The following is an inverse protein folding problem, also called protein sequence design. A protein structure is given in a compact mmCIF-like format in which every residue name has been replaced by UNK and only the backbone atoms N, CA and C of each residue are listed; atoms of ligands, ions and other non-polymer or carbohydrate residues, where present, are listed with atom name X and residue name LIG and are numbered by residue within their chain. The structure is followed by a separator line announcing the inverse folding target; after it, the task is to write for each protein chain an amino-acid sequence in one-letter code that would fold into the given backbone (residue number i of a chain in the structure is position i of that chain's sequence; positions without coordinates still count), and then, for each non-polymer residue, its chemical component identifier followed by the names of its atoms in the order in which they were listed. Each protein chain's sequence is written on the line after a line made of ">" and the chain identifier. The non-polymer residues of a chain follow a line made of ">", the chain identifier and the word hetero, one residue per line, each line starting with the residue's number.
data_IF_444439474575
#
_entry.id   IF_444439474575
#
_cell.length_a   1.000
_cell.length_b   1.000
_cell.length_c   1.000
_cell.angle_alpha   90.00
_cell.angle_beta   90.00
_cell.angle_gamma   90.00
#
_symmetry.space_group_name_H-M   'P 1'
#
loop_
_entity.id
_entity.type
_entity.pdbx_description
1 polymer ?
#
# COMPACT_ATOMS: atom_id res chain seq x y z
N UNK A 1 9.72 -20.21 23.74
CA UNK A 1 9.11 -21.34 22.96
C UNK A 1 10.27 -20.54 21.44
N UNK A 2 10.47 -21.59 21.32
CA UNK A 2 11.73 -21.93 20.21
C UNK A 2 11.81 -21.71 18.86
N UNK A 3 11.46 -20.37 18.08
CA UNK A 3 11.78 -19.95 16.87
C UNK A 3 11.82 -20.98 15.70
N UNK A 4 10.56 -21.95 15.36
CA UNK A 4 10.90 -23.07 14.33
C UNK A 4 11.45 -21.69 12.60
N UNK A 5 12.33 -22.79 12.46
CA UNK A 5 12.77 -21.55 11.16
C UNK A 5 11.85 -21.48 10.23
N UNK A 6 11.73 -20.24 9.57
CA UNK A 6 11.13 -19.87 8.67
C UNK A 6 11.00 -20.91 7.51
N UNK A 7 9.71 -21.48 7.36
CA UNK A 7 9.11 -22.54 6.66
C UNK A 7 9.54 -21.75 5.00
N UNK A 8 10.14 -22.21 4.26
CA UNK A 8 11.00 -21.80 3.19
C UNK A 8 9.38 -21.71 2.52
N UNK A 9 8.97 -21.24 1.25
CA UNK A 9 7.66 -20.44 0.63
C UNK A 9 7.90 -21.11 -0.17
N UNK A 10 7.57 -21.81 -1.38
CA UNK A 10 7.38 -22.07 -2.91
C UNK A 10 5.98 -21.45 -3.24
N UNK A 11 6.55 -21.21 -4.31
CA UNK A 11 5.11 -20.60 -5.54
C UNK A 11 4.80 -21.61 -6.70
N UNK A 12 3.54 -22.24 -7.09
CA UNK A 12 3.60 -23.03 -7.60
C UNK A 12 2.27 -22.17 -8.68
N UNK A 13 2.71 -22.13 -9.62
CA UNK A 13 1.61 -21.02 -10.82
C UNK A 13 0.67 -22.22 -11.26
N UNK A 14 -0.45 -21.26 -11.31
CA UNK A 14 -2.25 -21.57 -11.95
C UNK A 14 -1.76 -21.65 -12.88
N UNK A 15 -2.60 -22.40 -14.06
CA UNK A 15 -2.77 -23.32 -15.15
C UNK A 15 -3.25 -21.98 -16.02
N UNK A 16 -4.50 -21.34 -15.71
CA UNK A 16 -5.09 -20.20 -15.91
C UNK A 16 -5.05 -18.58 -15.14
N UNK A 17 -5.37 -17.62 -16.03
CA UNK A 17 -5.67 -16.35 -15.62
C UNK A 17 -6.98 -16.37 -15.04
N UNK A 18 -7.37 -16.21 -13.61
CA UNK A 18 -8.16 -16.15 -12.69
C UNK A 18 -8.22 -14.41 -12.22
N UNK A 19 -9.45 -13.50 -12.20
CA UNK A 19 -9.37 -12.33 -11.39
C UNK A 19 -9.25 -12.13 -10.32
N UNK A 20 -8.27 -11.32 -9.24
CA UNK A 20 -8.34 -11.53 -8.07
C UNK A 20 -9.75 -11.18 -7.31
N UNK A 21 -10.52 -10.12 -7.51
CA UNK A 21 -11.59 -10.46 -7.20
C UNK A 21 -13.05 -11.81 -6.97
N UNK A 22 -12.71 -12.81 -8.08
CA UNK A 22 -13.03 -13.72 -7.92
C UNK A 22 -12.68 -14.97 -6.89
N UNK A 23 -11.25 -14.97 -6.96
CA UNK A 23 -10.53 -15.83 -5.78
C UNK A 23 -10.83 -15.07 -4.53
N UNK A 24 -10.83 -14.28 -4.57
CA UNK A 24 -11.55 -13.16 -2.90
C UNK A 24 -12.49 -13.71 -2.58
N UNK A 25 -13.69 -13.37 -3.60
CA UNK A 25 -14.65 -13.59 -3.23
C UNK A 25 -15.36 -15.44 -3.09
N UNK A 26 -14.62 -16.11 -3.55
CA UNK A 26 -14.74 -17.42 -3.95
C UNK A 26 -14.42 -17.83 -2.59
N UNK A 27 -14.00 -17.37 -1.25
CA UNK A 27 -13.06 -17.61 0.15
C UNK A 27 -12.56 -16.87 0.92
N UNK A 28 -11.83 -15.86 0.53
CA UNK A 28 -10.93 -15.10 1.54
C UNK A 28 -12.36 -13.98 2.42
N UNK A 29 -13.05 -13.45 1.66
CA UNK A 29 -14.18 -12.65 1.97
C UNK A 29 -15.38 -12.86 2.83
N UNK A 30 -14.99 -14.49 3.04
CA UNK A 30 -15.76 -15.01 4.26
C UNK A 30 -15.19 -15.83 5.62
N UNK A 31 -13.83 -15.08 5.52
CA UNK A 31 -12.73 -15.34 6.14
C UNK A 31 -12.60 -14.28 7.72
N UNK A 32 -12.50 -14.64 8.85
CA UNK A 32 -12.17 -13.33 9.86
C UNK A 32 -11.53 -12.72 9.73
N UNK A 33 -10.08 -13.26 9.06
CA UNK A 33 -8.84 -12.92 8.89
C UNK A 33 -8.25 -12.79 7.56
N UNK A 34 -8.68 -11.79 6.54
CA UNK A 34 -8.20 -12.00 5.10
C UNK A 34 -7.81 -10.21 4.57
N UNK A 35 -7.03 -10.38 3.73
CA UNK A 35 -6.72 -9.60 2.90
C UNK A 35 -6.46 -9.41 1.57
N UNK A 36 -6.94 -8.28 0.82
CA UNK A 36 -6.60 -7.90 -0.76
C UNK A 36 -5.97 -6.62 -0.81
N UNK A 37 -5.02 -6.60 -1.39
CA UNK A 37 -4.20 -5.81 -1.62
C UNK A 37 -3.94 -5.64 -3.36
N UNK A 38 -4.50 -4.62 -3.96
CA UNK A 38 -5.03 -4.71 -5.27
C UNK A 38 -4.36 -3.33 -6.01
N UNK A 39 -4.51 -3.99 -7.48
CA UNK A 39 -3.49 -3.02 -8.49
C UNK A 39 -4.54 -1.95 -8.77
N UNK A 40 -5.81 -2.24 -8.68
CA UNK A 40 -7.10 -1.56 -9.28
C UNK A 40 -7.97 -2.24 -9.71
N UNK A 41 -9.00 -2.06 -10.04
CA UNK A 41 -9.85 -2.24 -11.24
C UNK A 41 -9.00 -1.95 -12.49
N UNK A 42 -9.49 -3.00 -13.54
CA UNK A 42 -8.68 -2.82 -14.56
C UNK A 42 -7.50 -3.01 -15.06
N UNK A 43 -6.50 -3.45 -13.78
CA UNK A 43 -5.23 -3.32 -13.77
C UNK A 43 -4.61 -4.15 -15.14
N UNK A 44 -3.85 -2.96 -15.65
CA UNK A 44 -2.84 -4.18 -16.91
C UNK A 44 -1.40 -4.07 -16.49
N UNK A 45 -1.11 -3.54 -15.19
CA UNK A 45 0.50 -3.73 -15.08
C UNK A 45 0.00 -3.71 -13.24
N UNK A 46 1.49 -3.93 -12.58
CA UNK A 46 1.68 -4.14 -11.26
C UNK A 46 1.23 -5.46 -10.73
N UNK A 47 0.84 -5.44 -9.48
CA UNK A 47 0.75 -7.09 -9.50
C UNK A 47 -0.40 -6.72 -7.69
N UNK A 48 -1.71 -7.69 -7.61
CA UNK A 48 -2.40 -8.01 -6.41
C UNK A 48 -2.21 -8.97 -5.77
N UNK A 49 -2.79 -8.93 -4.49
CA UNK A 49 -2.38 -10.32 -3.59
C UNK A 49 -3.43 -10.50 -2.86
N UNK A 50 -3.98 -11.70 -2.70
CA UNK A 50 -5.44 -12.16 -2.11
C UNK A 50 -4.88 -13.37 -0.80
N UNK A 51 -4.99 -13.31 0.43
CA UNK A 51 -4.78 -13.95 0.92
C UNK A 51 -5.40 -13.99 2.32
N UNK A 52 -5.13 -15.05 3.43
CA UNK A 52 -5.49 -15.33 4.64
C UNK A 52 -4.38 -14.62 5.89
N UNK A 53 -4.55 -14.42 6.93
CA UNK A 53 -3.42 -14.06 7.85
C UNK A 53 -3.94 -14.79 9.15
N UNK A 54 -3.00 -15.09 10.24
CA UNK A 54 -2.93 -15.24 11.71
C UNK A 54 -2.46 -13.76 12.30
N UNK A 55 -3.11 -13.74 13.44
CA UNK A 55 -2.90 -12.36 14.03
C UNK A 55 -1.48 -12.27 14.38
N UNK A 56 -1.02 -10.79 14.44
CA UNK A 56 0.52 -10.55 14.98
C UNK A 56 0.94 -9.61 15.57
N UNK A 57 1.62 -9.70 16.46
CA UNK A 57 1.71 -8.58 17.61
C UNK A 57 2.52 -7.24 16.72
N UNK A 58 2.40 -6.68 17.10
CA UNK A 58 3.47 -4.91 16.35
C UNK A 58 4.55 -5.00 17.20
N UNK A 59 4.83 -5.43 18.28
CA UNK A 59 6.47 -5.44 18.80
C UNK A 59 7.00 -6.58 17.47
N UNK A 60 6.50 -7.83 16.98
CA UNK A 60 7.87 -8.13 15.94
C UNK A 60 7.05 -7.45 14.81
N UNK A 61 6.28 -6.65 14.20
CA UNK A 61 6.31 -5.57 13.29
C UNK A 61 7.03 -4.73 13.21
N UNK A 62 7.01 -3.99 13.79
CA UNK A 62 8.43 -2.91 14.62
C UNK A 62 9.76 -3.66 14.84
N UNK A 63 10.16 -4.57 15.59
CA UNK A 63 11.38 -5.08 15.61
C UNK A 63 11.76 -5.44 14.16
N UNK A 64 11.05 -5.85 13.11
CA UNK A 64 11.65 -6.55 11.67
C UNK A 64 12.67 -5.34 10.99
N UNK A 65 13.70 -6.04 10.94
CA UNK A 65 14.89 -5.31 9.96
C UNK A 65 14.42 -5.37 8.87
N UNK A 66 15.25 -3.70 8.42
CA UNK A 66 14.94 -3.64 7.03
C UNK A 66 16.18 -3.66 5.86
N UNK A 67 17.30 -4.39 6.87
CA UNK A 67 18.47 -4.43 5.62
C UNK A 67 18.85 -5.85 5.89
N UNK A 68 19.65 -6.63 5.07
CA UNK A 68 20.39 -7.36 5.35
C UNK A 68 19.50 -8.65 5.82
N UNK A 69 18.02 -8.86 6.56
CA UNK A 69 17.77 -9.55 6.32
C UNK A 69 17.40 -10.92 5.21
N UNK A 70 17.46 -12.10 5.42
CA UNK A 70 16.98 -13.01 4.16
C UNK A 70 15.64 -12.62 3.86
N UNK A 71 15.40 -11.85 4.40
CA UNK A 71 13.90 -11.22 4.03
C UNK A 71 14.33 -9.84 2.90
N UNK A 72 15.20 -10.44 1.90
CA UNK A 72 15.47 -9.00 0.44
C UNK A 72 13.84 -9.26 -0.26
N UNK A 73 12.61 -8.53 0.37
CA UNK A 73 11.19 -8.72 0.26
C UNK A 73 10.78 -7.94 0.77
N UNK A 74 10.50 -6.15 -0.57
CA UNK A 74 9.28 -5.44 0.11
C UNK A 74 8.67 -5.94 1.12
N UNK A 75 8.73 -5.70 2.16
CA UNK A 75 7.29 -5.65 3.07
C UNK A 75 6.53 -4.08 2.10
N UNK A 76 5.55 -3.95 1.95
CA UNK A 76 4.76 -3.17 1.51
C UNK A 76 4.04 -2.26 2.56
N UNK A 77 4.56 -1.27 3.28
CA UNK A 77 4.01 -0.83 3.66
C UNK A 77 3.59 0.16 3.27
N UNK A 78 2.16 -0.44 2.69
CA UNK A 78 0.71 -0.17 1.81
C UNK A 78 0.96 0.90 0.79
N UNK A 79 1.27 0.16 -0.69
CA UNK A 79 1.33 0.35 -1.73
C UNK A 79 2.60 -0.06 -2.48
N UNK A 80 3.30 -1.02 -3.20
CA UNK A 80 4.38 -0.64 -3.94
C UNK A 80 4.26 -1.13 -5.17
N UNK A 81 3.66 0.15 -6.28
CA UNK A 81 3.60 0.17 -7.75
C UNK A 81 4.25 1.09 -8.27
N UNK A 82 4.82 0.04 -9.18
CA UNK A 82 5.75 0.18 -10.34
C UNK A 82 6.49 1.65 -10.89
N UNK A 83 7.53 0.66 -11.12
CA UNK A 83 8.73 1.37 -12.17
C UNK A 83 8.79 1.17 -13.65
N UNK A 84 8.18 2.71 -14.00
CA UNK A 84 7.93 2.26 -15.98
C UNK A 84 9.51 2.26 -15.91
N UNK A 85 10.08 0.91 -16.54
CA UNK A 85 11.25 0.79 -17.28
C UNK A 85 11.28 1.14 -18.89
N UNK A 86 11.24 2.95 -19.50
CA UNK A 86 11.73 2.65 -20.79
C UNK A 86 13.28 2.14 -21.06
N UNK A 87 12.99 1.37 -22.31
CA UNK A 87 13.87 0.77 -22.76
C UNK A 87 15.20 1.23 -23.34
N UNK A 88 16.34 1.81 -22.96
CA UNK A 88 17.45 2.08 -23.51
C UNK A 88 18.02 1.05 -24.00
N UNK A 89 18.37 0.85 -25.20
CA UNK A 89 19.24 -0.19 -26.13
C UNK A 89 20.48 0.18 -25.63
N UNK A 90 21.37 -1.01 -25.27
CA UNK A 90 22.74 -0.63 -25.04
C UNK A 90 22.98 -2.35 -25.54
N UNK A 91 23.38 -2.44 -26.62
CA UNK A 91 24.23 -3.78 -26.85
C UNK A 91 25.19 -3.92 -25.93
N UNK A 92 25.86 -5.05 -25.30
CA UNK A 92 27.38 -5.39 -25.37
C UNK A 92 26.58 -7.01 -25.36
N UNK A 93 27.69 -7.63 -25.90
CA UNK A 93 28.04 -9.25 -25.63
C UNK A 93 29.21 -9.27 -24.78
N UNK A 94 29.10 -10.40 -23.76
CA UNK A 94 30.38 -11.03 -23.04
C UNK A 94 29.99 -12.17 -22.49
N UNK A 95 30.64 -13.38 -23.24
CA UNK A 95 30.47 -14.62 -23.24
C UNK A 95 31.19 -15.11 -22.07
N UNK A 96 31.15 -15.37 -21.13
CA UNK A 96 31.86 -16.31 -19.91
C UNK A 96 31.34 -17.59 -19.78
N UNK A 97 31.97 -18.64 -20.05
CA UNK A 97 31.93 -20.29 -19.95
C UNK A 97 32.45 -20.60 -18.82
N UNK A 98 31.33 -21.59 -17.90
CA UNK A 98 31.48 -21.80 -16.64
C UNK A 98 32.49 -23.22 -16.69
N UNK A 99 33.27 -22.91 -15.86
CA UNK A 99 34.23 -24.16 -15.35
C UNK A 99 33.41 -24.98 -14.33
N UNK A 100 33.33 -26.47 -14.79
CA UNK A 100 32.87 -27.45 -13.82
C UNK A 100 33.80 -27.72 -12.42
N UNK A 101 33.06 -27.31 -11.40
CA UNK A 101 33.54 -27.90 -10.24
C UNK A 101 32.43 -28.46 -9.21
N UNK A 102 33.24 -29.88 -9.09
CA UNK A 102 32.42 -30.63 -8.38
C UNK A 102 31.61 -30.79 -7.60
N UNK A 103 30.25 -31.81 -7.32
CA UNK A 103 29.22 -31.60 -6.56
C UNK A 103 29.10 -31.33 -5.18
N UNK A 104 28.82 -30.98 -4.39
CA UNK A 104 28.03 -31.75 -2.86
C UNK A 104 26.48 -31.28 -3.59
N UNK A 105 25.71 -31.92 -2.88
CA UNK A 105 24.07 -31.48 -3.43
C UNK A 105 23.47 -30.23 -2.48
N UNK A 106 23.44 -28.99 -3.87
CA UNK A 106 22.83 -28.21 -3.38
C UNK A 106 21.80 -27.97 -2.68
N UNK A 107 21.46 -28.04 -1.31
CA UNK A 107 20.30 -27.38 -0.61
C UNK A 107 19.39 -26.49 -1.61
N UNK A 108 18.01 -26.67 -2.08
CA UNK A 108 17.60 -26.08 -2.52
C UNK A 108 17.01 -24.72 -1.70
N UNK A 109 17.26 -23.48 -2.53
CA UNK A 109 17.57 -22.26 -2.29
C UNK A 109 16.01 -22.03 -2.75
N UNK A 110 14.61 -22.11 -2.15
CA UNK A 110 13.22 -21.70 -2.49
C UNK A 110 13.33 -20.04 -2.69
N UNK A 111 14.17 -19.94 -3.82
CA UNK A 111 13.76 -18.21 -4.33
C UNK A 111 12.82 -17.98 -4.70
N UNK A 112 11.70 -17.64 -3.80
CA UNK A 112 10.32 -17.23 -4.93
C UNK A 112 10.40 -16.54 -6.09
N UNK A 113 9.94 -16.98 -7.22
CA UNK A 113 10.10 -16.11 -8.51
C UNK A 113 10.15 -14.90 -8.31
N UNK A 114 10.47 -13.95 -9.20
CA UNK A 114 10.42 -12.17 -9.26
C UNK A 114 8.87 -12.07 -9.89
N UNK A 115 8.64 -12.74 -10.62
CA UNK A 115 7.07 -12.69 -11.38
C UNK A 115 5.92 -12.11 -10.04
N UNK A 116 6.26 -13.00 -9.31
CA UNK A 116 5.40 -12.67 -8.44
C UNK A 116 5.07 -11.34 -6.93
N UNK A 117 6.09 -10.49 -8.01
CA UNK A 117 6.23 -8.97 -7.08
C UNK A 117 6.74 -8.66 -6.27
N UNK A 118 6.56 -7.92 -5.42
CA UNK A 118 7.35 -7.24 -4.46
C UNK A 118 7.11 -8.13 -2.62
N UNK A 119 5.64 -8.24 -3.01
CA UNK A 119 4.96 -8.94 -1.20
C UNK A 119 5.48 -10.37 -1.66
N UNK A 120 5.97 -10.98 -0.44
CA UNK A 120 6.53 -12.15 -0.52
C UNK A 120 6.37 -12.80 0.44
N UNK A 121 5.08 -12.23 1.53
CA UNK A 121 5.20 -13.02 2.85
C UNK A 121 5.40 -11.85 3.75
N UNK A 122 4.85 -11.95 5.25
CA UNK A 122 5.58 -11.16 6.49
C UNK A 122 4.28 -10.63 6.72
N UNK A 123 4.07 -9.40 6.96
CA UNK A 123 2.84 -8.60 7.74
C UNK A 123 1.90 -7.59 6.94
N UNK A 124 0.55 -7.73 7.09
CA UNK A 124 -0.49 -6.87 6.75
C UNK A 124 -0.82 -6.17 7.38
N UNK A 125 -1.28 -4.83 7.78
CA UNK A 125 -2.32 -4.65 8.80
C UNK A 125 -2.24 -2.97 8.63
N UNK A 126 -2.76 -2.46 9.50
CA UNK A 126 -2.69 -0.90 9.70
C UNK A 126 -2.36 0.13 11.06
N UNK A 127 -2.02 0.81 11.12
CA UNK A 127 -1.48 1.82 11.94
C UNK A 127 -2.31 3.19 12.01
N UNK A 128 -3.02 3.17 13.29
CA UNK A 128 -3.96 5.15 13.40
C UNK A 128 -2.58 5.87 13.51
N UNK A 129 -3.16 6.91 13.15
CA UNK A 129 -2.74 8.45 13.21
C UNK A 129 -2.24 8.32 14.76
N UNK A 130 -3.46 8.02 15.75
CA UNK A 130 -2.99 8.68 16.75
C UNK A 130 -1.77 7.59 17.87
N UNK A 131 -1.74 6.35 17.41
CA UNK A 131 -0.96 5.30 17.67
C UNK A 131 0.86 6.02 16.89
N UNK A 132 0.94 5.99 15.60
CA UNK A 132 1.64 6.70 15.00
C UNK A 132 2.02 7.96 15.75
N UNK A 133 1.45 9.06 15.54
CA UNK A 133 1.55 10.04 16.44
C UNK A 133 2.71 9.54 17.55
N UNK A 134 2.12 8.96 18.93
CA UNK A 134 2.65 8.54 20.37
C UNK A 134 3.85 8.36 19.86
N UNK A 135 4.23 6.79 18.96
CA UNK A 135 5.48 6.31 19.13
C UNK A 135 6.54 7.48 18.28
N UNK A 136 6.10 8.35 17.59
CA UNK A 136 7.15 9.36 16.80
C UNK A 136 7.07 10.31 18.25
N UNK A 137 7.06 10.28 19.45
CA UNK A 137 6.77 10.98 20.81
C UNK A 137 5.73 12.22 20.56
N UNK A 138 5.05 12.73 19.72
CA UNK A 138 4.33 13.48 19.45
C UNK A 138 3.12 13.53 20.67
N UNK A 139 2.61 14.76 21.02
CA UNK A 139 1.52 15.00 21.76
C UNK A 139 -0.07 14.75 21.34
N UNK A 140 -0.65 13.54 21.61
CA UNK A 140 -1.93 13.12 21.16
C UNK A 140 -2.87 13.82 22.23
N UNK A 141 -3.36 14.12 21.49
CA UNK A 141 -5.31 15.22 22.51
C UNK A 141 -5.78 13.63 23.01
N UNK A 142 -6.16 13.74 24.11
CA UNK A 142 -7.10 12.70 24.03
C UNK A 142 -8.69 12.74 23.63
N UNK A 143 -9.18 11.04 23.65
CA UNK A 143 -10.29 10.80 23.01
C UNK A 143 -11.19 12.12 23.07
N UNK A 144 -11.80 12.43 22.36
CA UNK A 144 -13.10 13.36 22.81
C UNK A 144 -14.36 12.27 23.38
N UNK A 145 -15.34 12.88 24.23
CA UNK A 145 -16.65 11.73 24.56
C UNK A 145 -17.19 11.54 22.93
N UNK A 146 -17.14 12.13 22.21
CA UNK A 146 -17.66 12.10 20.35
C UNK A 146 -17.03 11.05 19.90
N UNK A 147 -15.89 10.37 20.42
CA UNK A 147 -14.87 9.24 19.81
C UNK A 147 -15.25 7.95 20.81
N UNK A 148 -15.68 8.15 21.71
CA UNK A 148 -16.41 7.11 22.65
C UNK A 148 -17.07 6.30 22.42
N UNK A 149 -16.72 4.97 21.99
CA UNK A 149 -17.48 3.82 21.74
C UNK A 149 -17.22 3.43 19.91
N UNK A 150 -16.19 4.00 19.57
CA UNK A 150 -15.54 3.02 17.85
C UNK A 150 -14.55 2.03 18.50
N UNK A 151 -15.20 1.33 18.60
CA UNK A 151 -13.87 0.27 19.05
C UNK A 151 -12.92 -0.85 17.38
N UNK A 152 -12.40 0.77 16.77
CA UNK A 152 -11.78 0.28 15.64
C UNK A 152 -10.02 0.04 16.44
N UNK A 153 -9.23 -0.61 16.46
CA UNK A 153 -8.01 -1.27 17.24
C UNK A 153 -7.43 0.12 16.44
N UNK A 154 -6.54 0.44 17.02
CA UNK A 154 -5.34 1.34 16.69
C UNK A 154 -4.35 1.13 15.57
N UNK A 155 -4.29 -0.28 15.70
CA UNK A 155 -3.61 -0.87 15.00
C UNK A 155 -4.27 -2.16 14.89
N UNK A 156 -3.56 -2.99 14.02
CA UNK A 156 -3.96 -4.50 13.55
C UNK A 156 -3.29 -4.58 12.53
N UNK A 157 -2.59 -5.99 13.05
CA UNK A 157 -1.78 -6.65 11.96
C UNK A 157 -2.14 -8.55 11.72
N UNK A 158 -2.26 -8.42 10.61
CA UNK A 158 -2.18 -10.42 10.09
C UNK A 158 -0.67 -10.60 9.61
N UNK A 159 -0.13 -11.44 10.40
CA UNK A 159 1.28 -12.61 9.65
C UNK A 159 0.40 -13.24 8.61
N UNK A 160 1.27 -13.25 7.20
CA UNK A 160 0.97 -13.56 5.80
C UNK A 160 1.97 -14.58 5.32
N UNK A 161 1.28 -15.92 5.51
CA UNK A 161 2.54 -17.02 4.69
C UNK A 161 1.84 -17.85 3.76
N UNK A 162 0.47 -17.56 3.19
CA UNK A 162 -0.21 -18.34 2.40
C UNK A 162 -0.89 -17.35 2.03
N UNK A 163 -1.12 -17.15 0.27
CA UNK A 163 -1.76 -15.68 -0.57
C UNK A 163 -1.06 -16.22 -2.07
N UNK A 164 -2.17 -15.43 -2.84
CA UNK A 164 -2.06 -15.64 -4.03
C UNK A 164 -1.60 -14.48 -4.77
N UNK A 165 -0.55 -14.55 -5.32
CA UNK A 165 -0.09 -13.08 -6.36
C UNK A 165 -0.88 -13.02 -7.85
N UNK A 166 -0.69 -12.00 -8.06
CA UNK A 166 -1.42 -12.00 -9.68
C UNK A 166 -0.44 -11.02 -10.24
N UNK A 167 0.05 -11.27 -11.18
CA UNK A 167 1.24 -10.19 -12.06
C UNK A 167 0.18 -9.81 -13.55
N UNK A 168 -0.37 -8.79 -12.95
CA UNK A 168 -1.69 -8.17 -14.30
C UNK A 168 -0.82 -8.45 -15.76
N UNK A 169 0.27 -7.61 -15.50
CA UNK A 169 0.95 -7.66 -17.11
C UNK A 169 1.18 -9.01 -17.52
N UNK A 170 1.86 -9.73 -17.12
CA UNK A 170 2.04 -11.32 -17.70
C UNK A 170 0.54 -12.16 -17.66
N UNK A 171 -0.34 -11.34 -16.79
CA UNK A 171 -1.50 -12.43 -16.74
C UNK A 171 -1.23 -13.85 -15.98
N UNK A 172 -0.44 -13.81 -15.29
CA UNK A 172 -0.06 -14.92 -14.27
C UNK A 172 -0.15 -14.81 -12.71
N UNK A 173 -0.44 -16.30 -12.16
CA UNK A 173 -1.18 -15.92 -10.85
C UNK A 173 -0.49 -17.34 -10.53
N UNK A 174 0.23 -16.97 -9.36
CA UNK A 174 1.33 -16.89 -8.11
C UNK A 174 0.38 -17.56 -7.32
N UNK A 175 0.55 -19.17 -6.81
CA UNK A 175 -0.16 -19.71 -5.21
C UNK A 175 1.23 -20.04 -4.34
N UNK A 176 1.37 -18.95 -3.57
CA UNK A 176 2.22 -18.73 -2.40
C UNK A 176 1.66 -19.67 -1.12
N UNK A 177 2.81 -20.24 -0.21
CA UNK A 177 2.50 -21.40 0.84
C UNK A 177 3.65 -21.94 1.14
N UNK A 178 3.95 -21.97 2.77
CA UNK A 178 4.56 -23.57 3.06
C UNK A 178 4.96 -24.67 2.02
N UNK A 179 6.29 -24.92 1.87
CA UNK A 179 6.52 -26.61 1.15
C UNK A 179 5.35 -27.13 1.77
N UNK A 180 5.26 -27.29 2.98
CA UNK A 180 4.02 -28.55 3.99
C UNK A 180 2.95 -28.28 3.21
N UNK A 181 2.23 -27.43 3.16
CA UNK A 181 0.99 -27.28 2.72
C UNK A 181 0.47 -26.78 1.40
N UNK A 182 1.54 -26.65 0.91
CA UNK A 182 1.60 -25.77 -0.52
C UNK A 182 0.59 -26.23 -2.06
N UNK A 183 0.27 -27.74 -1.81
CA UNK A 183 -0.69 -28.58 -3.22
C UNK A 183 -2.06 -28.44 -2.18
N UNK A 184 -2.21 -28.26 -0.68
CA UNK A 184 -3.06 -28.54 -0.07
C UNK A 184 -3.92 -26.96 -0.43
N UNK A 185 -2.82 -25.54 -0.27
CA UNK A 185 -3.35 -24.29 -0.47
C UNK A 185 -3.59 -24.61 -2.35
N UNK A 186 -3.25 -24.84 -2.55
CA UNK A 186 -3.25 -24.11 -4.43
C UNK A 186 -4.52 -25.29 -4.56
N UNK A 187 -5.04 -26.64 -4.10
CA UNK A 187 -6.42 -27.24 -4.21
C UNK A 187 -7.44 -26.15 -3.98
N UNK A 188 -7.28 -25.65 -2.50
CA UNK A 188 -8.04 -24.56 -2.01
C UNK A 188 -8.31 -23.11 -3.31
N UNK A 189 -7.11 -22.28 -3.49
CA UNK A 189 -7.05 -21.53 -4.48
C UNK A 189 -8.06 -21.76 -5.38
N UNK A 190 -7.74 -23.07 -5.97
CA UNK A 190 -8.48 -23.95 -7.26
C UNK A 190 -9.73 -23.92 -7.22
N UNK A 191 -10.18 -24.05 -5.80
CA UNK A 191 -11.79 -24.34 -5.24
C UNK A 191 -12.51 -22.73 -5.21
N UNK A 192 -11.71 -21.85 -4.86
CA UNK A 192 -12.16 -20.55 -4.57
C UNK A 192 -12.68 -19.58 -5.88
N UNK A 193 -11.72 -20.45 -7.09
CA UNK A 193 -11.61 -19.74 -8.55
C UNK A 193 -12.72 -19.87 -9.14
N UNK A 194 -13.44 -21.14 -8.59
CA UNK A 194 -14.48 -21.68 -8.94
C UNK A 194 -15.73 -21.29 -8.79
N UNK A 195 -15.80 -20.99 -7.07
CA UNK A 195 -16.81 -20.61 -6.56
C UNK A 195 -17.38 -19.18 -6.38
N UNK A 196 -16.19 -18.55 -7.17
CA UNK A 196 -16.27 -16.99 -7.09
C UNK A 196 -16.53 -16.30 -8.05
N UNK A 197 -16.49 -17.06 -9.27
CA UNK A 197 -17.24 -17.12 -10.58
C UNK A 197 -18.87 -16.74 -10.59
N UNK A 198 -19.27 -17.37 -9.59
CA UNK A 198 -20.93 -17.05 -9.87
C UNK A 198 -20.85 -15.93 -9.01
N UNK A 199 -20.11 -15.72 -7.94
CA UNK A 199 -20.19 -14.53 -7.38
C UNK A 199 -20.04 -13.54 -7.71
N UNK A 200 -18.60 -13.66 -8.02
CA UNK A 200 -18.13 -11.97 -9.00
C UNK A 200 -19.34 -11.23 -9.89
N UNK A 201 -20.32 -12.18 -10.69
CA UNK A 201 -21.41 -12.11 -11.55
C UNK A 201 -22.05 -11.12 -11.45
N UNK A 202 -22.71 -11.34 -9.96
CA UNK A 202 -23.17 -10.33 -9.07
C UNK A 202 -23.10 -9.26 -9.78
N UNK A 203 -24.36 -8.43 -10.08
CA UNK A 203 -23.93 -6.73 -10.26
C UNK A 203 -23.98 -6.23 -8.94
N UNK A 204 -23.32 -5.41 -8.67
CA UNK A 204 -22.90 -4.57 -7.34
C UNK A 204 -24.54 -3.67 -6.97
N UNK A 205 -25.45 -4.12 -6.15
CA UNK A 205 -26.71 -3.67 -6.12
C UNK A 205 -26.19 -1.73 -5.91
N UNK A 206 -26.83 -0.85 -6.23
CA UNK A 206 -27.16 0.47 -6.13
C UNK A 206 -27.46 0.89 -4.33
N UNK A 207 -26.02 1.51 -3.69
CA UNK A 207 -26.48 1.19 -2.21
C UNK A 207 -27.53 1.91 -1.67
N UNK A 208 -27.85 1.45 -0.54
CA UNK A 208 -29.09 2.59 0.11
C UNK A 208 -29.05 3.66 -0.07
N UNK A 209 -29.39 4.70 -0.47
CA UNK A 209 -29.34 5.76 0.08
C UNK A 209 -29.75 6.35 1.62
N UNK A 210 -28.28 6.27 2.20
CA UNK A 210 -27.39 6.39 3.65
C UNK A 210 -26.96 8.12 3.81
N UNK A 211 -27.83 8.44 4.70
CA UNK A 211 -26.61 9.75 5.30
C UNK A 211 -25.58 9.48 6.21
N UNK A 212 -25.06 10.29 5.88
CA UNK A 212 -23.92 10.04 6.63
C UNK A 212 -23.42 11.68 7.65
N UNK A 213 -23.41 11.36 8.22
CA UNK A 213 -23.37 12.88 10.11
C UNK A 213 -21.95 12.92 10.10
N UNK A 214 -21.82 13.92 9.76
CA UNK A 214 -20.65 14.73 9.92
C UNK A 214 -19.88 14.77 11.78
N UNK A 215 -18.96 14.87 12.00
CA UNK A 215 -18.37 15.22 13.37
C UNK A 215 -18.44 16.53 13.99
N UNK A 216 -18.39 17.47 13.00
CA UNK A 216 -18.65 18.65 13.35
C UNK A 216 -19.65 19.80 12.58
N UNK A 217 -20.31 20.18 13.03
CA UNK A 217 -21.00 21.37 12.38
C UNK A 217 -20.12 22.00 10.71
N UNK A 218 -20.44 22.08 9.61
CA UNK A 218 -20.20 23.09 8.66
C UNK A 218 -19.74 24.45 9.33
N UNK A 219 -20.17 25.33 10.31
CA UNK A 219 -19.95 26.35 10.59
C UNK A 219 -18.59 26.45 11.29
N UNK A 220 -18.46 25.48 12.49
CA UNK A 220 -17.60 24.86 13.33
C UNK A 220 -16.21 24.57 12.68
N UNK A 221 -16.43 24.32 11.53
CA UNK A 221 -15.36 23.32 10.92
C UNK A 221 -14.58 24.76 10.37
N UNK A 222 -15.17 25.53 9.11
CA UNK A 222 -15.19 26.68 9.28
C UNK A 222 -14.30 27.80 9.87
N UNK A 223 -14.57 27.99 10.85
CA UNK A 223 -13.70 28.48 12.15
C UNK A 223 -12.43 27.94 12.14
N UNK A 224 -12.53 26.43 12.15
CA UNK A 224 -11.62 25.43 12.32
C UNK A 224 -10.27 26.56 11.16
N UNK A 225 -11.08 25.83 10.05
CA UNK A 225 -10.00 26.89 8.60
C UNK A 225 -9.44 27.88 8.82
N UNK A 226 -10.06 29.19 9.63
CA UNK A 226 -9.83 30.57 9.73
C UNK A 226 -8.64 30.21 10.96
N UNK A 227 -8.77 29.15 11.92
CA UNK A 227 -7.80 29.47 13.04
C UNK A 227 -6.71 28.68 12.35
N UNK A 228 -6.37 27.92 11.68
CA UNK A 228 -4.95 27.37 10.92
C UNK A 228 -4.80 28.62 9.95
N UNK A 229 -5.39 29.21 9.35
CA UNK A 229 -4.68 30.38 8.91
C UNK A 229 -4.19 31.27 9.72
N UNK A 230 -4.45 31.56 10.63
CA UNK A 230 -4.04 32.36 11.56
C UNK A 230 -3.15 31.87 12.36
N UNK A 231 -2.36 30.75 12.48
CA UNK A 231 -1.66 30.09 12.73
C UNK A 231 -0.53 30.26 11.47
N UNK A 232 -0.85 29.67 10.25
CA UNK A 232 0.06 29.83 9.20
C UNK A 232 0.51 30.95 9.00
N UNK A 233 -0.31 32.36 8.78
CA UNK A 233 -0.11 33.63 8.62
C UNK A 233 0.79 34.48 10.37
N UNK A 234 0.74 33.63 11.25
CA UNK A 234 2.10 33.81 12.18
C UNK A 234 3.47 33.50 12.51
N UNK A 235 3.27 32.11 11.16
CA UNK A 235 4.72 31.42 11.11
C UNK A 235 4.95 30.36 12.12
N UNK A 236 3.84 29.90 12.76
CA UNK A 236 4.22 28.70 13.65
C UNK A 236 3.49 27.43 12.81
N UNK A 237 3.52 27.31 11.71
CA UNK A 237 3.17 26.58 11.00
C UNK A 237 2.90 26.27 9.61
N UNK A 238 3.74 25.97 8.49
CA UNK A 238 3.71 26.44 7.09
C UNK A 238 2.56 25.49 6.19
N UNK A 239 2.13 24.42 6.70
CA UNK A 239 0.72 23.30 6.66
C UNK A 239 0.33 23.29 7.26
N UNK A 240 -0.86 23.06 7.58
CA UNK A 240 -2.07 22.29 8.32
C UNK A 240 -3.05 21.07 7.58
N UNK A 241 -3.12 20.33 8.05
CA UNK A 241 -4.13 18.85 7.53
C UNK A 241 -5.09 19.09 7.96
N UNK A 242 -6.08 19.81 8.37
CA UNK A 242 -7.74 19.98 9.22
C UNK A 242 -8.10 18.29 8.55
N UNK A 243 -8.83 17.82 9.37
CA UNK A 243 -9.29 16.81 9.18
C UNK A 243 -10.54 16.65 9.70
N UNK A 244 -12.21 16.24 9.40
CA UNK A 244 -13.25 15.96 10.35
C UNK A 244 -13.59 14.49 9.64
N UNK A 245 -14.38 13.79 10.53
CA UNK A 245 -15.19 12.38 10.63
C UNK A 245 -16.32 12.49 10.03
N UNK A 246 -16.66 11.30 9.26
CA UNK A 246 -18.24 11.54 8.49
C UNK A 246 -18.56 10.20 9.23
N UNK A 247 -19.68 9.51 9.46
CA UNK A 247 -20.24 8.36 10.55
C UNK A 247 -21.24 8.26 9.27
N UNK A 248 -21.55 7.29 9.21
CA UNK A 248 -22.18 6.50 8.46
C UNK A 248 -23.08 5.16 9.19
N UNK A 249 -24.15 5.37 9.82
CA UNK A 249 -24.91 4.85 10.83
C UNK A 249 -25.04 3.65 10.26
N UNK A 250 -24.78 2.13 10.88
CA UNK A 250 -25.45 0.94 10.99
C UNK A 250 -27.26 1.03 10.47
N UNK A 251 -27.20 0.67 9.37
CA UNK A 251 -29.26 0.66 9.14
C UNK A 251 -29.40 -0.77 9.56
N UNK A 252 -30.83 -1.50 9.13
CA UNK A 252 -31.37 -2.66 9.22
C UNK A 252 -30.17 -3.74 9.29
N UNK A 253 -29.81 -3.74 8.00
CA UNK A 253 -29.05 -4.77 6.65
C UNK A 253 -27.45 -4.00 7.56
N UNK A 254 -26.50 -4.61 8.33
CA UNK A 254 -25.52 -4.47 8.46
C UNK A 254 -24.47 -4.17 7.42
N UNK A 255 -23.27 -2.97 7.23
CA UNK A 255 -22.71 -2.72 6.32
C UNK A 255 -21.45 -4.20 5.73
N UNK A 256 -21.92 -4.73 4.45
CA UNK A 256 -20.56 -5.94 3.86
C UNK A 256 -19.17 -5.19 3.47
N UNK A 257 -18.36 -5.12 4.14
CA UNK A 257 -16.86 -4.56 4.16
C UNK A 257 -16.32 -4.88 2.49
N UNK A 258 -16.55 -6.11 2.06
CA UNK A 258 -16.52 -6.78 1.00
C UNK A 258 -17.16 -6.26 -0.52
N UNK A 259 -18.33 -6.09 -0.28
CA UNK A 259 -19.54 -5.16 -0.97
C UNK A 259 -18.73 -4.06 -1.40
N UNK A 260 -18.83 -3.30 -0.39
CA UNK A 260 -18.68 -1.69 -0.13
C UNK A 260 -16.93 -1.97 -0.61
N UNK A 261 -15.96 -2.32 -0.44
CA UNK A 261 -14.73 -2.04 -0.81
C UNK A 261 -15.05 -2.75 -2.88
N UNK A 262 -15.53 -3.52 -3.18
CA UNK A 262 -16.05 -3.98 -4.51
C UNK A 262 -16.26 -2.31 -5.29
N UNK A 263 -17.71 -1.59 -4.51
CA UNK A 263 -17.90 -0.66 -4.94
C UNK A 263 -16.75 0.37 -5.08
N UNK A 264 -16.04 0.44 -3.75
CA UNK A 264 -15.02 1.78 -3.92
C UNK A 264 -13.94 1.79 -4.61
N UNK A 265 -13.79 0.19 -5.26
CA UNK A 265 -12.86 -0.10 -6.57
C UNK A 265 -13.22 0.27 -7.54
N UNK A 266 -14.98 0.01 -8.23
CA UNK A 266 -15.30 0.59 -8.91
C UNK A 266 -14.99 2.02 -9.24
N UNK A 267 -15.32 2.59 -8.47
CA UNK A 267 -16.05 3.84 -8.34
C UNK A 267 -15.10 4.65 -8.35
N UNK A 268 -13.37 4.51 -7.63
CA UNK A 268 -12.30 5.17 -7.64
C UNK A 268 -10.90 3.71 -7.95
N UNK A 269 -10.79 3.36 -8.94
CA UNK A 269 -9.79 2.58 -9.00
C UNK A 269 -8.15 3.37 -8.43
N UNK A 270 -7.49 2.66 -7.44
CA UNK A 270 -6.30 2.76 -6.76
C UNK A 270 -4.99 1.60 -7.12
N UNK A 271 -4.42 2.12 -7.32
CA UNK A 271 -3.38 0.99 -7.46
C UNK A 271 -2.65 1.01 -5.97
N UNK A 272 -3.01 1.64 -5.37
CA UNK A 272 -2.86 1.12 -4.04
C UNK A 272 -3.57 1.23 -3.07
N UNK A 273 -4.98 0.31 -3.81
CA UNK A 273 -5.96 -0.13 -3.01
C UNK A 273 -5.71 -1.16 -2.21
N UNK A 274 -6.38 -1.42 -1.16
CA UNK A 274 -6.40 -2.55 -0.08
C UNK A 274 -7.78 -2.48 1.09
N UNK A 275 -8.22 -3.69 1.09
CA UNK A 275 -8.97 -4.53 1.49
C UNK A 275 -8.66 -5.35 2.96
N UNK A 276 -8.56 -4.87 4.56
CA UNK A 276 -8.18 -5.67 5.29
C UNK A 276 -9.29 -6.40 6.78
N UNK A 277 -9.29 -7.24 6.71
CA UNK A 277 -10.49 -7.68 7.66
C UNK A 277 -10.06 -8.39 8.67
N UNK A 278 -10.27 -8.01 9.88
CA UNK A 278 -10.48 -8.77 11.14
C UNK A 278 -11.26 -8.40 11.74
N UNK A 279 -11.59 -9.58 12.79
CA UNK A 279 -13.12 -10.06 13.71
C UNK A 279 -13.38 -8.55 14.11
N UNK A 280 -12.20 -7.33 14.27
CA UNK A 280 -13.27 -6.29 14.98
C UNK A 280 -13.13 -5.09 14.31
N UNK A 281 -12.22 -5.40 13.01
CA UNK A 281 -12.53 -4.31 11.99
C UNK A 281 -12.44 -4.97 10.62
N UNK A 282 -12.79 -3.54 9.48
CA UNK A 282 -11.90 -3.45 8.65
C UNK A 282 -11.88 -2.36 7.67
N UNK A 283 -10.44 -2.19 7.48
CA UNK A 283 -10.05 -1.30 6.69
C UNK A 283 -10.69 -1.52 4.97
N UNK A 284 -10.77 -0.17 4.42
CA UNK A 284 -11.04 -0.35 2.87
C UNK A 284 -10.69 0.99 3.09
N UNK A 285 -9.59 1.03 1.88
CA UNK A 285 -8.46 1.99 0.86
C UNK A 285 -8.58 2.05 -0.04
N UNK A 286 -8.70 3.61 -1.00
CA UNK A 286 -8.20 3.78 -2.19
C UNK A 286 -7.25 4.95 -2.15
N UNK A 287 -6.05 4.74 -1.86
CA UNK A 287 -5.00 5.23 -1.32
C UNK A 287 -4.29 5.81 -2.76
N UNK A 288 -4.45 6.85 -3.12
CA UNK A 288 -3.39 7.13 -4.30
C UNK A 288 -1.80 7.43 -4.24
N UNK A 289 -1.51 7.23 -3.07
CA UNK A 289 -0.04 7.85 -2.82
C UNK A 289 1.09 6.45 -2.13
N UNK A 290 1.89 6.62 -2.18
CA UNK A 290 2.70 5.33 -1.80
C UNK A 290 3.79 6.24 -0.47
N UNK A 291 3.39 6.23 0.72
CA UNK A 291 4.25 6.56 1.67
C UNK A 291 5.51 6.55 1.92
N UNK A 292 5.70 5.20 2.14
CA UNK A 292 7.26 4.50 1.84
C UNK A 292 6.86 3.06 0.94
N UNK A 293 8.62 2.53 0.96
CA UNK A 293 8.72 1.50 -0.29
C UNK A 293 10.45 1.43 0.48
N UNK A 294 10.16 -0.25 1.00
CA UNK A 294 11.72 -0.61 0.90
C UNK A 294 11.66 -1.96 0.20
N UNK A 295 12.95 -1.71 -0.66
CA UNK A 295 13.69 -2.70 -1.60
C UNK A 295 14.88 -2.91 -1.38
N UNK A 296 15.63 -4.01 -1.03
CA UNK A 296 17.00 -3.98 -1.00
C UNK A 296 17.49 -3.04 -0.23
N UNK A 297 17.26 -2.97 0.59
CA UNK A 297 17.72 -1.92 1.92
C UNK A 297 17.90 -0.37 1.30
N UNK A 298 16.87 -0.33 0.65
CA UNK A 298 16.81 0.85 -0.47
C UNK A 298 15.06 1.73 0.12
N UNK A 299 15.29 2.70 0.84
CA UNK A 299 13.66 3.27 1.22
C UNK A 299 13.42 4.27 -0.29
N UNK A 300 12.15 4.36 -0.61
CA UNK A 300 11.33 5.74 -1.64
C UNK A 300 10.39 6.02 -0.64
N UNK A 301 9.81 7.24 -1.49
CA UNK A 301 9.07 8.18 -0.68
C UNK A 301 8.57 8.82 -2.03
N UNK A 302 7.39 8.44 -2.20
CA UNK A 302 6.76 9.44 -3.42
C UNK A 302 5.45 10.72 -3.53
N UNK A 303 5.98 11.56 -2.74
CA UNK A 303 4.69 12.51 -2.37
C UNK A 303 4.26 13.08 -3.93
N UNK A 304 2.78 12.86 -3.68
CA UNK A 304 1.86 14.07 -4.82
C UNK A 304 1.35 15.00 -3.86
N UNK A 305 1.56 16.52 -4.67
CA UNK A 305 0.76 17.54 -4.72
C UNK A 305 0.42 18.05 -6.03
N UNK A 306 -0.95 18.48 -6.14
CA UNK A 306 -0.63 18.67 -7.76
C UNK A 306 -2.02 17.51 -8.02
N UNK A 307 -3.31 17.89 -8.65
CA UNK A 307 -4.09 16.95 -9.50
C UNK A 307 -4.63 17.63 -10.30
N UNK A 308 -5.24 17.08 -11.24
CA UNK A 308 -5.94 17.47 -12.73
C UNK A 308 -6.86 16.12 -13.13
N UNK A 309 -7.53 16.29 -13.70
CA UNK A 309 -8.83 15.19 -13.81
C UNK A 309 -8.26 14.98 -15.44
N UNK A 310 -8.27 14.02 -16.12
CA UNK A 310 -8.63 13.62 -17.29
C UNK A 310 -9.22 13.96 -18.43
N UNK A 311 -8.66 14.46 -19.61
CA UNK A 311 -9.58 14.96 -20.60
C UNK A 311 -10.11 14.01 -21.27
N UNK A 312 -11.02 14.72 -22.23
CA UNK A 312 -11.99 13.53 -22.89
C UNK A 312 -11.20 13.08 -23.96
N UNK A 313 -10.99 14.29 -24.95
CA UNK A 313 -9.97 14.37 -25.82
C UNK A 313 -8.95 14.58 -25.86
N UNK A 314 -8.19 14.05 -26.44
CA UNK A 314 -6.28 14.03 -26.50
C UNK A 314 -5.69 15.36 -26.22
N UNK A 315 -6.14 16.21 -26.97
CA UNK A 315 -5.66 17.71 -26.57
C UNK A 315 -6.17 18.33 -25.32
N UNK A 316 -6.90 18.19 -25.11
CA UNK A 316 -7.62 18.29 -23.67
C UNK A 316 -6.59 18.03 -22.41
N UNK A 317 -6.34 16.66 -22.68
CA UNK A 317 -5.75 16.12 -21.91
C UNK A 317 -4.22 16.28 -21.86
N UNK A 318 -3.82 16.44 -22.38
CA UNK A 318 -2.29 16.64 -22.93
C UNK A 318 -2.44 18.66 -22.15
N UNK A 319 -3.33 19.37 -22.63
CA UNK A 319 -3.28 21.00 -21.73
C UNK A 319 -3.65 20.96 -20.17
N UNK A 320 -4.23 19.92 -19.58
CA UNK A 320 -4.29 19.74 -18.39
C UNK A 320 -3.19 19.29 -17.69
N UNK A 321 -2.54 18.30 -18.16
CA UNK A 321 -1.20 18.32 -18.14
C UNK A 321 0.05 18.34 -17.65
N UNK A 322 -0.38 19.52 -18.71
CA UNK A 322 1.09 20.86 -19.25
C UNK A 322 0.57 21.89 -17.88
N UNK A 323 -0.54 22.22 -17.63
CA UNK A 323 -1.10 23.23 -17.00
C UNK A 323 -0.76 22.75 -15.33
N UNK A 324 -0.77 21.54 -15.22
CA UNK A 324 -0.34 20.92 -13.77
C UNK A 324 0.99 21.27 -13.76
N UNK A 325 1.65 20.91 -14.72
CA UNK A 325 2.94 21.01 -14.92
C UNK A 325 3.59 22.47 -14.77
N UNK A 326 2.77 23.29 -15.06
CA UNK A 326 3.38 24.76 -15.26
C UNK A 326 3.03 25.05 -13.79
N UNK A 327 1.74 24.92 -12.79
CA UNK A 327 1.29 25.55 -12.08
C UNK A 327 2.33 25.88 -10.87
N UNK A 328 2.67 27.25 -10.56
CA UNK A 328 3.79 27.51 -9.76
C UNK A 328 2.87 26.89 -8.07
N UNK A 329 1.80 27.01 -7.87
CA UNK A 329 1.43 26.81 -6.98
C UNK A 329 1.84 25.50 -6.28
N UNK A 330 1.27 24.25 -7.33
CA UNK A 330 1.74 23.38 -7.14
C UNK A 330 3.02 22.57 -6.98
N UNK A 331 4.12 23.39 -7.71
CA UNK A 331 5.45 23.33 -7.74
C UNK A 331 6.15 23.44 -6.16
N UNK A 332 5.60 24.46 -5.65
CA UNK A 332 5.93 25.13 -4.66
C UNK A 332 5.77 24.23 -3.56
N UNK A 333 4.65 23.73 -3.53
CA UNK A 333 3.79 22.76 -2.15
C UNK A 333 4.68 21.39 -2.83
N UNK A 334 4.74 20.97 -3.63
CA UNK A 334 5.57 19.76 -3.86
C UNK A 334 6.76 19.79 -3.29
N UNK A 335 7.83 20.86 -4.12
CA UNK A 335 8.96 21.17 -3.28
C UNK A 335 9.50 21.22 -2.24
N UNK A 336 8.53 21.82 -1.75
CA UNK A 336 8.29 21.74 -0.13
C UNK A 336 8.65 20.43 0.60
N UNK A 337 7.46 19.50 0.43
CA UNK A 337 7.19 18.34 0.60
C UNK A 337 8.58 17.51 0.31
N UNK A 338 9.01 17.79 -0.80
CA UNK A 338 10.58 17.00 -1.09
C UNK A 338 11.67 16.91 -0.26
N UNK A 339 11.96 19.02 0.21
CA UNK A 339 12.56 19.01 1.23
C UNK A 339 12.81 18.47 2.59
N UNK A 340 11.39 18.28 2.89
CA UNK A 340 10.87 17.39 4.23
C UNK A 340 11.39 15.97 4.28
N UNK A 341 10.71 15.57 3.31
CA UNK A 341 11.33 14.17 2.63
C UNK A 341 12.48 13.51 2.96
N UNK A 342 13.42 14.51 2.27
CA UNK A 342 14.88 14.66 2.33
C UNK A 342 15.43 14.29 3.87
N UNK A 343 14.51 15.88 4.78
CA UNK A 343 15.05 15.68 5.85
C UNK A 343 14.96 14.27 6.74
N UNK A 344 13.54 13.61 6.88
CA UNK A 344 13.25 12.72 7.39
C UNK A 344 13.74 11.39 6.82
N UNK A 345 14.61 11.33 6.00
CA UNK A 345 14.77 9.83 5.41
C UNK A 345 16.50 10.03 5.32
N UNK A 346 16.98 11.40 5.37
CA UNK A 346 18.14 11.82 5.90
C UNK A 346 19.02 11.50 7.66
N UNK A 347 17.70 11.12 8.71
CA UNK A 347 17.61 10.33 9.77
C UNK A 347 18.12 8.98 10.16
N UNK A 348 17.45 8.39 9.14
CA UNK A 348 17.67 6.95 9.02
C UNK A 348 18.35 6.45 7.72
N UNK A 349 19.13 7.65 7.02
CA UNK A 349 20.09 6.08 5.64
C UNK A 349 21.65 6.89 6.12
N UNK A 350 22.17 6.59 5.24
CA UNK A 350 23.60 6.31 5.16
C UNK A 350 23.54 8.01 4.50
N UNK A 351 24.74 8.43 5.04
CA UNK A 351 24.70 9.85 5.14
C UNK A 351 25.67 10.12 3.52
N UNK A 352 24.79 10.70 2.72
CA UNK A 352 24.77 11.23 1.63
C UNK A 352 24.09 10.39 0.09
N UNK A 353 23.40 9.10 0.48
CA UNK A 353 22.61 8.38 -0.21
C UNK A 353 21.42 8.90 -0.19
N UNK A 354 20.39 9.86 0.47
CA UNK A 354 19.59 10.47 -0.08
C UNK A 354 19.46 11.47 -1.14
N UNK A 355 18.74 10.71 -2.37
CA UNK A 355 18.66 11.50 -3.66
C UNK A 355 17.13 11.95 -4.11
N UNK A 356 16.98 13.19 -4.52
CA UNK A 356 15.66 13.28 -5.49
C UNK A 356 15.83 12.33 -6.63
N UNK A 357 14.87 11.13 -7.02
CA UNK A 357 15.18 10.17 -8.31
C UNK A 357 14.38 11.17 -9.21
N UNK A 358 12.96 11.62 -9.19
CA UNK A 358 12.39 12.55 -10.23
C UNK A 358 12.00 13.74 -9.26
N UNK A 359 12.14 14.67 -9.91
CA UNK A 359 11.34 15.74 -9.19
C UNK A 359 10.10 16.37 -10.18
N UNK A 360 8.97 17.25 -9.85
CA UNK A 360 7.72 17.66 -10.42
C UNK A 360 7.65 16.75 -11.47
N UNK A 361 7.61 15.67 -11.72
CA UNK A 361 7.11 14.37 -12.69
C UNK A 361 5.33 14.50 -12.86
N UNK A 362 4.93 14.73 -14.13
CA UNK A 362 3.47 14.15 -13.72
C UNK A 362 3.47 12.62 -14.62
N UNK A 363 2.32 11.87 -13.42
CA UNK A 363 2.60 11.05 -13.86
C UNK A 363 1.01 10.61 -14.10
N UNK A 364 0.12 10.48 -15.31
CA UNK A 364 -1.32 9.99 -15.67
C UNK A 364 -1.77 8.75 -15.50
N UNK A 365 -2.38 8.77 -14.84
CA UNK A 365 -3.13 7.81 -14.29
C UNK A 365 -4.35 7.51 -15.15
N UNK A 366 -5.27 6.49 -15.09
CA UNK A 366 -6.76 5.83 -15.95
C UNK A 366 -7.74 7.47 -15.17
N UNK A 367 -7.60 8.47 -14.12
CA UNK A 367 -8.83 9.37 -13.83
C UNK A 367 -8.10 10.66 -13.73
N UNK A 368 -6.85 10.34 -13.37
CA UNK A 368 -6.63 12.26 -12.96
C UNK A 368 -4.80 12.14 -13.48
N UNK A 369 -4.20 13.14 -13.66
CA UNK A 369 -2.47 13.61 -13.77
C UNK A 369 -2.61 14.13 -12.45
N UNK A 370 -1.16 13.34 -11.66
CA UNK A 370 -0.54 13.96 -10.56
C UNK A 370 0.82 14.49 -10.66
N UNK A 371 1.11 15.58 -9.79
CA UNK A 371 2.18 15.96 -9.69
C UNK A 371 2.76 15.27 -8.74
N UNK A 372 4.16 14.70 -9.05
CA UNK A 372 4.63 13.45 -8.11
C UNK A 372 6.35 13.83 -8.32
N UNK A 373 6.90 13.41 -6.75
CA UNK A 373 8.24 13.71 -6.60
C UNK A 373 8.37 12.40 -6.25
N UNK A 374 9.76 11.39 -6.11
CA UNK A 374 10.28 10.03 -5.84
C UNK A 374 11.62 11.06 -5.03
N UNK A 375 11.30 10.97 -3.84
CA UNK A 375 12.75 10.73 -2.89
C UNK A 375 13.87 9.67 -2.53
N UNK A 376 14.36 8.77 -2.25
CA UNK A 376 15.17 8.11 -1.99
C UNK A 376 16.59 8.03 -1.50
N UNK A 377 16.78 6.78 -0.66
CA UNK A 377 18.17 6.45 0.34
C UNK A 377 18.39 5.51 0.60
N UNK A 378 19.95 4.61 1.16
CA UNK A 378 20.15 3.81 1.56
C UNK A 378 19.75 3.63 3.04
N UNK A 379 19.05 2.57 3.42
CA UNK A 379 19.16 2.55 5.09
C UNK A 379 20.18 2.05 5.80
N UNK A 380 20.06 2.77 6.59
CA UNK A 380 21.39 2.11 7.35
C UNK A 380 21.37 0.83 7.94
N UNK A 381 22.32 -0.21 7.95
CA UNK A 381 22.48 -1.15 8.71
C UNK A 381 21.27 -1.79 9.85
N UNK A 382 21.47 -1.17 10.58
CA UNK A 382 19.99 -1.50 11.39
C UNK A 382 18.75 -0.98 11.91
N UNK A 383 18.88 -0.29 10.44
CA UNK A 383 17.44 -0.20 10.33
C UNK A 383 16.02 -0.98 10.53
N UNK A 384 15.29 -0.64 11.46
CA UNK A 384 13.85 -1.33 11.44
C UNK A 384 12.70 -0.70 11.14
N UNK A 385 11.40 -1.84 11.28
CA UNK A 385 10.06 -0.66 11.14
C UNK A 385 10.29 0.53 11.48
N UNK A 386 10.52 0.25 12.84
CA UNK A 386 10.67 1.02 14.18
C UNK A 386 10.80 2.52 13.99
N UNK A 387 12.34 2.60 13.82
CA UNK A 387 13.24 3.74 13.24
C UNK A 387 12.80 4.27 12.18
N UNK A 388 11.80 3.37 11.25
CA UNK A 388 12.18 4.38 9.96
C UNK A 388 10.49 4.87 9.90
N UNK A 389 9.57 4.17 10.78
CA UNK A 389 8.85 5.03 10.97
C UNK A 389 9.08 6.11 11.95
N UNK A 390 9.20 6.21 12.76
CA UNK A 390 9.65 7.21 14.08
C UNK A 390 10.64 8.05 13.34
N UNK A 391 11.10 8.04 12.30
CA UNK A 391 11.91 9.00 11.56
C UNK A 391 10.47 10.09 10.38
N UNK A 392 10.14 9.31 9.78
CA UNK A 392 9.37 9.73 9.06
C UNK A 392 7.21 9.94 9.03
N UNK A 393 7.14 9.53 10.35
CA UNK A 393 6.02 9.64 10.58
C UNK A 393 5.59 10.79 11.60
N UNK A 394 4.78 11.56 11.37
CA UNK A 394 3.69 11.51 10.27
C UNK A 394 3.95 11.94 8.30
N UNK A 395 3.56 11.59 7.89
CA UNK A 395 3.74 12.00 6.21
C UNK A 395 3.99 13.35 6.16
N UNK A 396 4.98 14.08 5.31
CA UNK A 396 5.01 15.22 5.33
C UNK A 396 4.04 15.66 3.78
N UNK A 397 3.34 14.82 3.40
CA UNK A 397 2.46 15.07 2.12
C UNK A 397 0.79 15.19 2.71
N UNK A 398 0.66 14.93 4.04
CA UNK A 398 -0.61 14.93 4.67
C UNK A 398 -0.81 15.85 5.69
#
# INVERSE_FOLDING_TARGET
>A
MTLTPASSLVATELDAWVDPAVVFSGGPAKHPRAFWLDAGANAVTGHSYVGLGAPADIDEVLATPLVGSRLDTATPLAGSGLGTATPLVGSRSDTATPLAGSGAPATPTNILPASIGGFRGGHIGWLGFEWGAAHAGLPVAPPSPADRGEDVPEAAWLRVVEFVAFDHAARRVWVVAPAAVAEAWAERVRAWARTGEAEASIPVADPPNRTATARVSADYYAALIEACHDVIRAGDAYQLCLTTRFTVPEGEVPHDPVETFLRLRAASPSHHAGLIITPDAAILSASPEQFLGVEGGRVRTKPIKGTRPRGAEPAADAALAAELRASVKEQAENVMIVDLMRNDLARVCEPGSVQVDALLAVESYAQVHQLVSTVSGQLLRDATVSTLLAATFPAGSM
#
